data_IF_349625171826
#
_entry.id   IF_349625171826
#
_cell.length_a   1.000
_cell.length_b   1.000
_cell.length_c   1.000
_cell.angle_alpha   90.00
_cell.angle_beta   90.00
_cell.angle_gamma   90.00
#
_symmetry.space_group_name_H-M   'P 1'
#
loop_
_entity.id
_entity.type
_entity.pdbx_description
1 polymer ?
#
# COMPACT_ATOMS: atom_id res chain seq x y z
N UNK A 1 14.00 -2.23 9.04
CA UNK A 1 13.09 -1.05 10.01
C UNK A 1 12.12 -1.92 10.59
N UNK A 2 12.21 -1.72 12.20
CA UNK A 2 10.70 -2.48 12.51
C UNK A 2 9.53 -1.96 12.45
N UNK A 3 8.40 -2.52 12.08
CA UNK A 3 7.10 -1.67 11.83
C UNK A 3 6.87 -1.03 13.23
N UNK A 4 6.93 -0.53 13.71
CA UNK A 4 6.75 0.26 15.11
C UNK A 4 5.07 0.06 15.20
N UNK A 5 4.62 -0.87 16.47
CA UNK A 5 3.26 -0.80 17.10
C UNK A 5 2.73 0.50 17.52
N UNK A 6 1.63 0.92 16.43
CA UNK A 6 1.73 2.25 16.80
C UNK A 6 0.22 2.64 15.17
N UNK A 7 -0.29 2.06 15.78
CA UNK A 7 -1.44 2.84 14.86
C UNK A 7 -1.65 3.89 13.98
N UNK A 8 -0.70 4.74 13.91
CA UNK A 8 -0.36 5.98 13.27
C UNK A 8 0.56 5.94 11.91
N UNK A 9 0.73 6.36 10.82
CA UNK A 9 1.91 6.25 9.51
C UNK A 9 2.94 7.51 10.18
N UNK A 10 3.90 7.12 10.17
CA UNK A 10 5.41 8.16 10.67
C UNK A 10 5.54 9.28 9.24
N UNK A 11 5.34 10.77 10.02
CA UNK A 11 5.17 11.61 9.44
C UNK A 11 6.40 11.77 7.79
N UNK A 12 7.86 10.85 8.70
CA UNK A 12 8.85 10.84 7.65
C UNK A 12 8.58 10.06 6.36
N UNK A 13 7.33 8.83 6.51
CA UNK A 13 6.57 8.11 5.65
C UNK A 13 5.82 8.80 4.69
N UNK A 14 5.13 9.63 5.13
CA UNK A 14 4.09 9.98 4.51
C UNK A 14 4.83 11.54 3.43
N UNK A 15 5.88 11.95 3.93
CA UNK A 15 6.95 12.90 2.94
C UNK A 15 7.57 12.15 2.49
N UNK A 16 8.05 10.93 2.33
CA UNK A 16 8.64 10.09 1.47
C UNK A 16 7.80 9.70 0.38
N UNK A 17 6.55 9.25 0.54
CA UNK A 17 5.28 8.76 -0.34
C UNK A 17 5.40 9.91 -1.49
N UNK A 18 4.87 11.01 -0.65
CA UNK A 18 5.16 12.18 -1.52
C UNK A 18 6.07 12.92 -2.27
N UNK A 19 7.24 12.74 -2.28
CA UNK A 19 8.55 13.25 -2.15
C UNK A 19 9.05 11.93 -3.81
N UNK A 20 8.54 10.91 -3.79
CA UNK A 20 8.40 9.48 -4.36
C UNK A 20 8.09 9.60 -5.90
N UNK A 21 8.90 9.40 -6.95
CA UNK A 21 8.11 9.16 -8.12
C UNK A 21 7.71 8.13 -8.03
N UNK A 22 8.40 7.10 -8.23
CA UNK A 22 7.24 5.37 -7.80
C UNK A 22 7.16 4.93 -6.98
N UNK A 23 5.91 4.11 -6.70
CA UNK A 23 5.73 3.25 -5.31
C UNK A 23 5.45 2.26 -6.27
N UNK A 24 6.19 1.05 -5.44
CA UNK A 24 6.37 -0.83 -5.65
C UNK A 24 5.05 -1.11 -4.66
N UNK A 25 4.20 -1.59 -4.65
CA UNK A 25 2.74 -1.85 -3.76
C UNK A 25 2.65 -3.67 -3.99
N UNK A 26 3.26 -4.55 -2.80
CA UNK A 26 3.29 -5.46 -3.02
C UNK A 26 2.09 -6.08 -2.30
N UNK A 27 1.20 -7.05 -3.37
CA UNK A 27 0.27 -7.74 -2.26
C UNK A 27 0.32 -8.92 -2.14
N UNK A 28 -0.05 -9.48 -1.35
CA UNK A 28 0.21 -11.00 -0.83
C UNK A 28 -1.06 -11.21 -0.08
N UNK A 29 -0.97 -12.19 0.65
CA UNK A 29 -1.95 -12.95 1.10
C UNK A 29 -2.66 -12.49 2.52
N UNK A 30 -1.56 -11.99 3.07
CA UNK A 30 -1.42 -11.15 4.85
C UNK A 30 -1.73 -9.52 4.08
N UNK A 31 -1.94 -8.76 3.20
CA UNK A 31 -1.70 -8.15 2.79
C UNK A 31 -2.83 -7.15 3.46
N UNK A 32 -4.13 -7.43 3.28
CA UNK A 32 -5.16 -6.57 3.63
C UNK A 32 -5.57 -7.45 5.30
N UNK A 33 -4.99 -8.14 5.77
CA UNK A 33 -5.05 -8.56 7.08
C UNK A 33 -4.10 -7.19 8.19
N UNK A 34 -3.11 -6.37 7.62
CA UNK A 34 -2.38 -5.18 8.24
C UNK A 34 -3.28 -4.23 7.94
N UNK A 35 -4.18 -3.78 9.19
CA UNK A 35 -4.35 -2.48 8.81
C UNK A 35 -3.58 -0.89 8.13
N UNK A 36 -2.04 -0.75 8.92
CA UNK A 36 -1.14 -0.16 8.64
C UNK A 36 -0.77 -0.39 7.01
N UNK A 37 -0.68 -1.40 6.34
CA UNK A 37 -0.75 -1.78 5.13
C UNK A 37 -1.27 -0.71 4.12
N UNK A 38 -3.30 -0.99 4.56
CA UNK A 38 -4.28 -0.42 3.64
C UNK A 38 -4.17 0.86 4.24
N UNK A 39 -3.81 1.80 5.09
CA UNK A 39 -3.63 3.17 5.34
C UNK A 39 -2.29 3.63 4.43
N UNK A 40 -1.35 2.66 4.76
CA UNK A 40 -0.47 3.27 3.67
C UNK A 40 -0.54 3.19 2.33
N UNK A 41 -1.27 2.43 1.68
CA UNK A 41 -2.07 2.13 0.11
C UNK A 41 -2.99 3.47 -0.12
N UNK A 42 -3.74 3.73 0.78
CA UNK A 42 -4.48 5.05 0.68
C UNK A 42 -3.53 6.37 1.20
N UNK A 43 -2.74 6.50 1.46
CA UNK A 43 -1.63 7.23 1.16
C UNK A 43 -0.75 7.63 -0.23
N UNK A 44 -0.56 6.54 -0.67
CA UNK A 44 0.13 6.40 -1.74
C UNK A 44 -1.14 6.89 -3.23
N UNK A 45 -2.21 6.28 -2.75
CA UNK A 45 -3.27 6.49 -3.73
C UNK A 45 -3.39 7.83 -4.66
N UNK A 46 -3.86 8.60 -2.48
CA UNK A 46 -3.96 9.98 -2.66
C UNK A 46 -2.68 10.70 -3.36
N UNK A 47 -1.41 10.31 -3.10
CA UNK A 47 -0.27 11.28 -3.74
C UNK A 47 -0.14 10.79 -4.95
N UNK A 48 -0.85 9.71 -5.61
CA UNK A 48 -0.40 9.41 -7.09
C UNK A 48 -0.88 10.54 -7.62
N UNK A 49 -2.17 11.16 -7.28
CA UNK A 49 -3.18 12.25 -8.13
C UNK A 49 -2.87 13.21 -7.98
N UNK A 50 -2.15 13.48 -7.07
CA UNK A 50 -1.77 14.93 -6.63
C UNK A 50 -0.55 14.84 -7.28
N UNK A 51 0.63 14.45 -7.34
CA UNK A 51 2.00 14.33 -7.75
C UNK A 51 2.40 13.62 -9.16
N UNK A 52 1.43 12.63 -9.85
CA UNK A 52 1.85 12.44 -11.52
C UNK A 52 2.70 11.22 -10.57
N UNK A 53 2.73 10.27 -9.35
CA UNK A 53 3.40 9.20 -8.83
C UNK A 53 3.17 8.34 -10.19
N UNK A 54 4.20 6.89 -10.62
CA UNK A 54 3.99 5.71 -10.97
C UNK A 54 3.37 5.13 -10.17
N UNK A 55 2.46 4.19 -9.73
CA UNK A 55 2.42 2.81 -9.01
C UNK A 55 2.29 1.85 -9.53
N UNK A 56 3.38 1.09 -8.94
CA UNK A 56 3.47 -0.83 -9.39
C UNK A 56 3.01 -1.24 -8.93
N UNK A 57 1.69 -2.12 -9.18
CA UNK A 57 1.33 -3.27 -8.26
C UNK A 57 2.38 -4.59 -8.41
N UNK A 58 2.61 -5.22 -7.76
CA UNK A 58 2.94 -6.52 -7.80
C UNK A 58 2.44 -7.61 -6.96
N UNK A 59 1.74 -8.68 -7.44
CA UNK A 59 1.05 -9.69 -6.81
C UNK A 59 1.90 -11.12 -6.74
N UNK A 60 1.96 -10.71 -5.01
CA UNK A 60 2.74 -12.50 -4.75
C UNK A 60 2.04 -13.09 -3.93
N UNK A 61 2.18 -14.64 -5.33
CA UNK A 61 1.79 -15.72 -4.61
C UNK A 61 -0.61 -15.40 -4.65
N UNK A 62 -0.78 -14.65 -5.23
CA UNK A 62 -2.16 -13.89 -5.18
C UNK A 62 -2.61 -13.32 -6.56
N UNK A 63 -4.03 -13.95 -6.82
CA UNK A 63 -4.46 -13.25 -8.25
C UNK A 63 -4.87 -12.23 -8.94
N UNK A 64 -4.59 -11.02 -9.47
CA UNK A 64 -4.94 -9.77 -9.13
C UNK A 64 -6.31 -9.22 -9.25
N UNK A 65 -7.22 -10.42 -9.36
CA UNK A 65 -8.64 -10.62 -9.56
C UNK A 65 -9.52 -10.74 -8.19
N UNK A 66 -8.30 -11.43 -7.13
CA UNK A 66 -8.78 -11.51 -5.99
C UNK A 66 -8.96 -10.14 -5.43
N UNK A 67 -7.66 -9.83 -5.51
CA UNK A 67 -7.39 -8.20 -5.19
C UNK A 67 -8.56 -7.22 -5.67
N UNK A 68 -8.75 -7.31 -6.84
CA UNK A 68 -9.73 -6.42 -7.37
C UNK A 68 -11.41 -6.37 -7.37
N UNK A 69 -11.56 -7.76 -6.65
CA UNK A 69 -12.90 -8.11 -6.85
C UNK A 69 -13.19 -8.24 -5.25
N UNK A 70 -12.44 -7.94 -4.52
CA UNK A 70 -12.36 -8.69 -2.76
C UNK A 70 -12.53 -9.63 -2.15
N UNK A 71 -11.94 -10.86 -2.72
CA UNK A 71 -12.24 -12.01 -2.68
C UNK A 71 -10.91 -12.76 -1.65
N UNK A 72 -11.56 -13.69 -1.25
CA UNK A 72 -10.22 -14.34 -0.20
C UNK A 72 -9.46 -14.05 0.67
N UNK A 73 -8.12 -13.85 0.85
CA UNK A 73 -7.87 -12.97 1.88
C UNK A 73 -7.84 -11.65 1.69
N UNK A 74 -8.99 -10.90 0.67
CA UNK A 74 -8.85 -9.55 0.14
C UNK A 74 -10.36 -9.04 0.89
N UNK A 75 -11.31 -10.14 0.89
CA UNK A 75 -12.97 -9.99 1.21
C UNK A 75 -13.19 -9.06 2.66
#
# INVERSE_FOLDING_TARGET
MPLEDGDSIPEELLKTIKESQFALVVFSKSYATSRWCLDVLVKIMESKDEYVQTVIPLFYDVDPSEVQKQMESFA
#
